data_IF_861886588770
#
_entry.id   IF_861886588770
#
_cell.length_a   1.000
_cell.length_b   1.000
_cell.length_c   1.000
_cell.angle_alpha   90.00
_cell.angle_beta   90.00
_cell.angle_gamma   90.00
#
_symmetry.space_group_name_H-M   'P 1'
#
loop_
_entity.id
_entity.type
_entity.pdbx_description
1 polymer ?
#
# COMPACT_ATOMS: atom_id res chain seq x y z
N UNK A 1 10.31 17.90 13.26
CA UNK A 1 9.12 18.15 12.44
C UNK A 1 9.26 16.39 11.56
N UNK A 2 8.73 15.95 11.96
CA UNK A 2 8.73 14.50 11.64
C UNK A 2 7.99 14.11 10.54
N UNK A 3 8.06 14.48 9.41
CA UNK A 3 7.61 14.08 7.89
C UNK A 3 8.10 12.95 7.35
N UNK A 4 7.06 11.86 7.10
CA UNK A 4 7.78 11.22 6.10
C UNK A 4 8.49 9.53 5.61
N UNK A 5 9.20 8.84 6.87
CA UNK A 5 9.70 7.87 7.19
C UNK A 5 8.66 6.71 6.56
N UNK A 6 8.65 5.81 5.50
CA UNK A 6 8.07 4.86 5.11
C UNK A 6 9.27 3.48 5.26
N UNK A 7 8.67 2.65 5.26
CA UNK A 7 9.52 1.32 5.36
C UNK A 7 9.36 0.70 4.05
N UNK A 8 10.38 -0.70 4.19
CA UNK A 8 10.89 -1.38 2.87
C UNK A 8 9.09 -2.11 2.82
N UNK A 9 8.71 -2.88 1.60
CA UNK A 9 8.47 -4.17 1.45
C UNK A 9 8.68 -5.00 1.90
N UNK A 10 8.26 -6.02 2.75
CA UNK A 10 9.08 -7.50 2.64
C UNK A 10 7.64 -8.41 2.55
N UNK A 11 8.47 -9.75 2.26
CA UNK A 11 7.88 -11.17 2.10
C UNK A 11 7.83 -11.62 3.35
N UNK A 12 6.80 -12.01 4.36
CA UNK A 12 6.54 -12.48 4.95
C UNK A 12 6.64 -13.96 5.17
N UNK A 13 6.23 -14.86 5.91
CA UNK A 13 6.65 -16.41 5.81
C UNK A 13 6.04 -16.82 4.82
N UNK A 14 4.54 -16.44 5.16
CA UNK A 14 3.56 -16.90 3.54
C UNK A 14 3.30 -16.55 2.37
N UNK A 15 4.68 -15.66 2.47
CA UNK A 15 5.06 -15.07 1.03
C UNK A 15 4.47 -14.07 0.41
N UNK A 16 2.73 -13.14 1.64
CA UNK A 16 2.74 -12.29 1.26
C UNK A 16 3.32 -10.95 1.52
N UNK A 17 2.67 -9.87 1.22
CA UNK A 17 3.90 -8.49 1.92
C UNK A 17 3.44 -8.19 2.62
N UNK A 18 4.54 -7.48 3.60
CA UNK A 18 3.94 -6.66 4.95
C UNK A 18 5.09 -5.15 4.65
N UNK A 19 4.66 -4.26 5.42
CA UNK A 19 4.88 -3.32 6.36
C UNK A 19 4.73 -2.92 7.13
N UNK A 20 5.90 -2.44 7.88
CA UNK A 20 6.04 -2.02 9.30
C UNK A 20 5.58 -3.05 10.50
N UNK A 21 5.43 -4.49 9.82
CA UNK A 21 4.80 -5.88 10.74
C UNK A 21 3.55 -6.00 10.39
N UNK A 22 2.71 -5.33 9.38
CA UNK A 22 1.18 -5.35 8.83
C UNK A 22 1.02 -6.13 7.57
N UNK A 23 1.17 -7.55 7.51
CA UNK A 23 0.65 -8.28 6.42
C UNK A 23 -0.55 -7.36 5.78
N UNK A 24 -0.20 -7.32 4.34
CA UNK A 24 -1.16 -6.97 3.03
C UNK A 24 -1.99 -7.94 2.66
N UNK A 25 -2.73 -7.88 2.12
CA UNK A 25 -3.69 -8.56 1.67
C UNK A 25 -4.71 -7.66 0.81
N UNK A 26 -5.61 -8.31 -0.15
CA UNK A 26 -6.63 -7.90 -0.95
C UNK A 26 -7.33 -6.67 -0.51
N UNK A 27 -7.84 -5.44 -0.62
CA UNK A 27 -8.21 -4.17 -0.21
C UNK A 27 -7.37 -3.75 0.93
N UNK A 28 -6.41 -3.74 1.41
CA UNK A 28 -5.19 -3.21 2.34
C UNK A 28 -4.93 -1.95 1.65
N UNK A 29 -5.02 -0.92 2.01
CA UNK A 29 -4.69 0.63 1.82
C UNK A 29 -3.22 1.15 2.22
N UNK A 30 -2.65 1.50 1.26
CA UNK A 30 -1.02 1.95 1.36
C UNK A 30 -1.20 3.20 0.70
N UNK A 31 -0.18 3.57 0.97
CA UNK A 31 1.18 5.23 -0.03
C UNK A 31 2.19 4.31 -0.27
N UNK A 32 2.16 4.20 -1.46
CA UNK A 32 3.74 3.82 -2.40
C UNK A 32 4.93 5.28 -2.76
N UNK A 33 5.65 4.95 -2.40
CA UNK A 33 7.21 5.93 -2.81
C UNK A 33 7.49 5.61 -4.24
N UNK A 34 6.91 6.49 -5.14
CA UNK A 34 7.10 6.11 -7.06
C UNK A 34 7.62 7.86 -7.74
N UNK A 35 8.53 7.75 -8.04
CA UNK A 35 9.40 9.08 -8.21
C UNK A 35 9.45 9.96 -7.59
N UNK A 36 8.98 9.88 -6.14
CA UNK A 36 9.76 10.65 -4.96
C UNK A 36 8.32 11.14 -4.51
N UNK A 37 7.35 10.62 -4.88
CA UNK A 37 6.07 11.14 -4.57
C UNK A 37 5.47 9.73 -4.01
N UNK A 38 4.68 10.32 -2.68
CA UNK A 38 3.55 9.18 -2.06
C UNK A 38 2.57 9.12 -2.93
N UNK A 39 1.85 8.01 -3.28
CA UNK A 39 1.01 7.79 -4.74
C UNK A 39 -0.05 6.68 -3.61
N UNK A 40 -1.63 7.30 -3.35
CA UNK A 40 -2.31 6.40 -2.58
C UNK A 40 -2.80 5.43 -3.14
N UNK A 41 -2.97 3.95 -2.82
CA UNK A 41 -4.00 3.07 -2.82
C UNK A 41 -4.35 1.52 -2.35
N UNK A 42 -4.31 0.42 -3.04
CA UNK A 42 -4.51 -0.54 -2.70
C UNK A 42 -3.99 -1.58 -2.93
N UNK A 43 -3.97 -2.90 -1.89
CA UNK A 43 -3.11 -4.06 -2.36
C UNK A 43 -4.37 -4.83 -2.94
N UNK A 44 -4.79 -5.65 -4.56
CA UNK A 44 -5.40 -6.25 -4.84
C UNK A 44 -4.55 -7.91 -5.50
N UNK A 45 -4.95 -8.83 -5.19
CA UNK A 45 -4.28 -10.09 -5.95
C UNK A 45 -4.78 -10.45 -7.74
N UNK A 46 -3.94 -10.32 -8.27
CA UNK A 46 -3.97 -10.11 -9.51
C UNK A 46 -3.90 -11.82 -10.20
N UNK A 47 -5.09 -12.78 -10.22
CA UNK A 47 -4.50 -14.45 -10.72
C UNK A 47 -3.82 -14.38 -12.00
N UNK A 48 -4.18 -13.25 -13.24
CA UNK A 48 -3.14 -13.55 -14.26
C UNK A 48 -1.77 -13.44 -14.22
N UNK A 49 -1.24 -13.02 -12.96
CA UNK A 49 0.27 -12.48 -12.23
C UNK A 49 0.66 -13.63 -11.41
N UNK A 50 -0.72 -14.44 -10.85
CA UNK A 50 0.03 -15.42 -9.56
C UNK A 50 0.06 -14.33 -8.39
N UNK A 51 -0.16 -13.41 -8.31
CA UNK A 51 0.03 -11.91 -7.05
C UNK A 51 0.19 -10.98 -6.86
N UNK A 52 0.13 -10.41 -6.16
CA UNK A 52 -0.50 -8.77 -5.66
C UNK A 52 0.29 -7.87 -6.46
N UNK A 53 -0.60 -6.83 -6.58
CA UNK A 53 -0.14 -5.49 -7.12
C UNK A 53 -0.68 -4.25 -6.34
N UNK A 54 0.06 -3.12 -6.46
CA UNK A 54 -0.73 -2.09 -5.93
C UNK A 54 -1.25 -1.45 -7.14
N UNK A 55 -2.75 -1.22 -6.87
CA UNK A 55 -3.92 -0.45 -7.61
C UNK A 55 -4.01 0.89 -7.38
N UNK A 56 -3.74 2.05 -8.27
CA UNK A 56 -3.82 3.78 -7.98
C UNK A 56 -4.58 3.90 -8.94
N UNK A 57 -5.09 5.01 -8.64
CA UNK A 57 -5.62 6.00 -9.93
C UNK A 57 -5.20 7.12 -9.88
N UNK A 58 -4.80 7.54 -10.79
CA UNK A 58 -3.99 9.00 -11.31
C UNK A 58 -4.89 10.21 -12.53
N UNK A 59 -5.89 10.65 -11.67
CA UNK A 59 -6.48 11.66 -12.51
C UNK A 59 -7.68 10.78 -13.68
N UNK A 60 -8.45 10.98 -13.40
CA UNK A 60 -10.26 10.64 -14.42
C UNK A 60 -10.22 9.02 -14.48
N UNK A 61 -10.32 8.48 -13.45
CA UNK A 61 -10.91 7.55 -12.79
C UNK A 61 -9.78 6.29 -13.74
N UNK A 62 -8.89 6.74 -14.06
CA UNK A 62 -8.03 5.19 -14.81
C UNK A 62 -7.36 4.44 -13.64
N UNK A 63 -7.76 3.22 -13.40
CA UNK A 63 -6.58 2.65 -12.54
C UNK A 63 -5.51 2.28 -13.14
N UNK A 64 -3.81 2.22 -12.03
CA UNK A 64 -2.94 1.68 -12.99
C UNK A 64 -2.29 0.86 -12.00
N UNK A 65 -1.85 0.08 -12.88
CA UNK A 65 -1.36 -1.32 -11.88
C UNK A 65 -0.11 -1.45 -11.71
N UNK A 66 0.40 -1.45 -10.21
CA UNK A 66 2.16 -1.78 -9.99
C UNK A 66 2.54 -2.95 -9.46
N UNK A 67 2.91 -3.26 -10.10
CA UNK A 67 3.80 -4.82 -9.36
C UNK A 67 4.46 -4.91 -8.07
N UNK A 68 4.20 -5.30 -7.24
CA UNK A 68 4.19 -5.24 -6.26
C UNK A 68 5.77 -6.03 -5.78
N UNK A 69 6.92 -5.34 -5.33
CA UNK A 69 8.00 -5.90 -5.19
C UNK A 69 8.93 -5.72 -4.09
N UNK A 70 9.48 -6.60 -2.92
CA UNK A 70 10.24 -6.52 -1.49
C UNK A 70 11.34 -5.81 -1.79
N UNK A 71 11.40 -4.86 -0.89
CA UNK A 71 12.01 -3.29 -1.29
C UNK A 71 11.88 -2.41 -1.57
N UNK A 72 10.41 -2.33 -2.66
CA UNK A 72 9.64 -0.92 -2.53
C UNK A 72 9.61 -0.09 -1.31
N UNK A 73 9.28 1.36 -1.45
CA UNK A 73 9.02 1.98 0.13
C UNK A 73 7.73 2.24 -0.19
N UNK A 74 7.10 1.87 1.05
CA UNK A 74 5.48 1.97 1.51
C UNK A 74 5.04 2.48 3.15
N UNK A 75 4.05 3.37 3.13
CA UNK A 75 3.72 3.08 4.09
C UNK A 75 2.02 3.04 4.49
N UNK A 76 1.93 2.41 5.81
CA UNK A 76 0.00 2.63 6.23
C UNK A 76 0.02 4.38 5.94
N UNK A 77 -1.50 4.49 5.79
CA UNK A 77 -1.96 6.07 5.38
C UNK A 77 -2.07 6.00 6.92
N UNK A 78 -2.06 7.16 7.21
CA UNK A 78 -2.28 8.30 8.58
C UNK A 78 -3.61 7.54 9.09
N UNK A 79 -4.32 7.14 9.83
CA UNK A 79 -5.54 7.06 10.67
C UNK A 79 -5.84 8.16 10.46
N UNK A 80 -6.94 8.54 9.72
CA UNK A 80 -8.14 9.76 10.18
C UNK A 80 -8.69 8.98 10.90
N UNK A 81 -8.64 9.44 12.03
CA UNK A 81 -9.48 9.42 13.19
C UNK A 81 -10.52 9.40 12.96
N UNK A 82 -11.38 8.84 12.11
CA UNK A 82 -12.97 8.78 11.69
C UNK A 82 -13.58 9.54 13.17
N UNK A 83 -14.60 10.24 12.99
CA UNK A 83 -15.35 11.22 13.85
C UNK A 83 -15.68 10.09 15.25
N UNK A 84 -14.96 10.08 16.29
CA UNK A 84 -15.54 9.94 17.71
C UNK A 84 -16.65 10.60 18.07
N UNK A 85 -18.00 9.92 17.56
CA UNK A 85 -18.88 9.83 18.18
C UNK A 85 -18.86 8.72 19.19
N UNK A 86 -17.90 9.04 20.62
CA UNK A 86 -18.53 8.50 21.44
C UNK A 86 -19.58 8.29 22.12
N UNK A 87 -20.76 7.72 22.81
CA UNK A 87 -21.91 8.23 23.98
C UNK A 87 -21.02 8.54 25.10
#
# INVERSE_FOLDING_TARGET
MNQSQGSKLERNEIRRFEVDGVELTSGSCLEVLLGGVWVPGRVEYMHPMGDYAFITTSGEDFETYVALWAGMIARLPARRQAGRLLP
#
